data_IF_453982504949
#
_entry.id   IF_453982504949
#
_cell.length_a   1.000
_cell.length_b   1.000
_cell.length_c   1.000
_cell.angle_alpha   90.00
_cell.angle_beta   90.00
_cell.angle_gamma   90.00
#
_symmetry.space_group_name_H-M   'P 1'
#
loop_
_entity.id
_entity.type
_entity.pdbx_description
1 polymer ?
#
# COMPACT_ATOMS: atom_id res chain seq x y z
N UNK A 1 -14.61 -10.88 -18.33
CA UNK A 1 -15.91 -10.08 -19.18
C UNK A 1 -15.58 -8.80 -19.21
N UNK A 2 -15.73 -7.79 -18.43
CA UNK A 2 -15.41 -6.24 -18.15
C UNK A 2 -14.01 -6.00 -18.25
N UNK A 3 -12.96 -6.74 -17.53
CA UNK A 3 -11.37 -6.37 -17.53
C UNK A 3 -10.57 -7.01 -18.87
N UNK A 4 -11.89 -8.08 -19.33
CA UNK A 4 -10.77 -8.54 -20.78
C UNK A 4 -11.17 -7.63 -21.42
N UNK A 5 -12.34 -7.30 -21.73
CA UNK A 5 -13.32 -6.54 -22.91
C UNK A 5 -12.69 -4.66 -22.87
N UNK A 6 -11.91 -4.60 -21.97
CA UNK A 6 -11.49 -2.88 -21.54
C UNK A 6 -9.38 -3.68 -21.60
N UNK A 7 -9.07 -4.75 -21.81
CA UNK A 7 -7.94 -4.75 -22.40
C UNK A 7 -7.78 -4.79 -23.80
N UNK A 8 -9.02 -5.88 -24.15
CA UNK A 8 -8.76 -5.38 -25.84
C UNK A 8 -9.16 -4.18 -26.68
N UNK A 9 -9.54 -3.71 -25.24
CA UNK A 9 -10.08 -1.79 -25.96
C UNK A 9 -8.64 -1.48 -25.75
N UNK A 10 -7.90 -1.61 -25.34
CA UNK A 10 -6.48 -0.94 -24.71
C UNK A 10 -5.10 -1.22 -25.33
N UNK A 11 -5.83 -2.78 -26.15
CA UNK A 11 -4.18 -3.24 -26.70
C UNK A 11 -3.55 -3.80 -25.22
N UNK A 12 -3.93 -4.16 -23.98
CA UNK A 12 -3.49 -4.50 -22.77
C UNK A 12 -3.28 -5.97 -22.48
N UNK A 13 -2.46 -6.59 -21.58
CA UNK A 13 -2.31 -8.16 -21.40
C UNK A 13 -2.90 -7.64 -20.10
N UNK A 14 -3.35 -9.19 -19.93
CA UNK A 14 -4.32 -9.69 -18.41
C UNK A 14 -3.84 -10.66 -18.02
N UNK A 15 -3.42 -10.44 -16.76
CA UNK A 15 -3.19 -12.01 -15.97
C UNK A 15 -3.88 -12.50 -15.21
N UNK A 16 -4.77 -13.45 -15.19
CA UNK A 16 -5.82 -13.87 -14.19
C UNK A 16 -5.10 -14.31 -13.04
N UNK A 17 -4.63 -13.23 -11.96
CA UNK A 17 -4.45 -13.99 -10.73
C UNK A 17 -5.49 -14.83 -9.60
N UNK A 18 -6.97 -14.04 -10.02
CA UNK A 18 -7.86 -14.46 -9.12
C UNK A 18 -8.18 -15.96 -9.06
N UNK A 19 -8.50 -16.75 -10.54
CA UNK A 19 -8.50 -18.14 -10.86
C UNK A 19 -7.70 -19.27 -10.95
N UNK A 20 -6.20 -18.70 -10.21
CA UNK A 20 -5.24 -19.24 -10.41
C UNK A 20 -5.18 -20.16 -9.10
N UNK A 21 -4.73 -21.67 -9.24
CA UNK A 21 -5.06 -22.59 -8.27
C UNK A 21 -3.92 -22.50 -7.12
N UNK A 22 -2.78 -22.19 -7.81
CA UNK A 22 -1.44 -21.19 -6.71
C UNK A 22 -2.06 -20.28 -5.83
N UNK A 23 -2.70 -19.61 -6.09
CA UNK A 23 -2.76 -18.51 -5.23
C UNK A 23 -4.27 -18.43 -4.52
N UNK A 24 -4.63 -19.19 -4.37
CA UNK A 24 -6.09 -19.98 -3.43
C UNK A 24 -5.32 -20.11 -2.08
N UNK A 25 -3.89 -20.83 -1.97
CA UNK A 25 -3.52 -21.39 -1.21
C UNK A 25 -2.90 -20.02 -0.29
N UNK A 26 -3.04 -19.84 0.78
CA UNK A 26 -2.99 -19.21 2.19
C UNK A 26 -1.44 -19.16 2.32
N UNK A 27 -0.43 -19.92 1.72
CA UNK A 27 1.00 -19.62 2.16
C UNK A 27 1.60 -18.92 0.73
N UNK A 28 0.77 -18.43 -0.12
CA UNK A 28 1.44 -17.36 -1.29
C UNK A 28 0.93 -15.65 -0.85
N UNK A 29 0.27 -15.78 1.11
CA UNK A 29 0.23 -14.44 1.45
C UNK A 29 0.72 -14.38 2.68
N UNK A 30 0.86 -12.93 2.99
CA UNK A 30 1.73 -12.67 4.10
C UNK A 30 1.40 -12.56 5.78
N UNK A 31 1.63 -12.95 6.73
CA UNK A 31 0.82 -13.19 7.97
C UNK A 31 -0.63 -12.11 7.99
N UNK A 32 -0.50 -10.73 7.30
CA UNK A 32 -2.14 -10.07 6.85
C UNK A 32 -3.24 -10.62 6.14
N UNK A 33 -2.57 -11.31 5.41
CA UNK A 33 -3.51 -12.17 4.38
C UNK A 33 -3.81 -11.17 2.73
N UNK A 34 -3.39 -10.36 3.06
CA UNK A 34 -3.46 -9.39 2.08
C UNK A 34 -2.17 -9.01 0.83
N UNK A 35 -1.16 -8.90 1.49
CA UNK A 35 0.19 -8.76 0.34
C UNK A 35 0.70 -10.55 0.56
N UNK A 36 1.41 -10.08 -0.92
CA UNK A 36 2.03 -11.95 -0.91
C UNK A 36 3.73 -11.97 -0.44
N UNK A 37 3.30 -13.49 -0.28
CA UNK A 37 4.42 -13.49 0.48
C UNK A 37 5.87 -13.87 -0.69
N UNK A 38 6.86 -13.94 -0.16
CA UNK A 38 7.93 -14.49 -1.10
C UNK A 38 7.62 -15.04 -1.77
N UNK A 39 7.19 -16.64 -1.84
CA UNK A 39 6.35 -17.37 -3.06
C UNK A 39 5.52 -16.59 -4.23
N UNK A 40 4.61 -16.38 -3.34
CA UNK A 40 3.43 -15.47 -4.29
C UNK A 40 3.85 -14.33 -5.01
N UNK A 41 5.25 -13.61 -4.55
CA UNK A 41 5.60 -12.42 -5.26
C UNK A 41 6.27 -13.36 -6.83
N UNK A 42 6.99 -14.33 -6.52
CA UNK A 42 7.90 -14.89 -7.33
C UNK A 42 6.70 -15.51 -8.48
N UNK A 43 5.78 -16.12 -7.95
CA UNK A 43 4.42 -17.06 -9.07
C UNK A 43 3.94 -16.07 -9.53
N UNK A 44 3.57 -14.84 -9.35
CA UNK A 44 3.09 -13.43 -10.04
C UNK A 44 3.68 -12.98 -11.14
N UNK A 45 5.41 -12.96 -10.41
CA UNK A 45 6.31 -12.79 -11.71
C UNK A 45 6.29 -13.41 -12.66
N UNK A 46 6.24 -14.22 -12.40
CA UNK A 46 6.09 -16.09 -13.70
C UNK A 46 5.11 -15.56 -14.70
N UNK A 47 4.20 -15.57 -13.90
CA UNK A 47 2.58 -15.12 -14.19
C UNK A 47 2.74 -14.06 -15.41
N UNK A 48 3.59 -13.12 -15.30
CA UNK A 48 3.91 -11.82 -15.67
C UNK A 48 4.75 -12.01 -17.43
N UNK A 49 6.00 -12.76 -16.72
CA UNK A 49 6.79 -13.36 -17.50
C UNK A 49 6.53 -13.92 -18.47
N UNK A 50 5.32 -15.02 -18.41
CA UNK A 50 4.85 -16.15 -19.30
C UNK A 50 4.22 -14.82 -20.29
N UNK A 51 3.09 -14.24 -19.75
CA UNK A 51 2.21 -13.50 -20.21
C UNK A 51 3.17 -12.32 -21.18
N UNK A 52 3.82 -11.59 -21.27
CA UNK A 52 4.52 -10.84 -21.93
C UNK A 52 5.30 -12.01 -23.35
N UNK A 53 4.88 -13.23 -23.03
CA UNK A 53 5.37 -14.34 -24.45
C UNK A 53 6.81 -15.04 -24.04
N UNK A 54 7.18 -14.90 -23.06
CA UNK A 54 8.48 -15.69 -22.55
C UNK A 54 8.58 -17.27 -21.91
N UNK A 55 9.56 -17.80 -22.37
CA UNK A 55 9.56 -18.92 -22.07
C UNK A 55 9.76 -18.75 -20.18
N UNK A 56 8.99 -20.86 -20.38
CA UNK A 56 8.77 -20.29 -18.54
C UNK A 56 10.03 -21.00 -18.02
N UNK A 57 9.97 -20.25 -17.09
CA UNK A 57 11.11 -21.42 -15.78
C UNK A 57 10.24 -21.50 -15.33
N UNK A 58 8.85 -21.62 -14.43
CA UNK A 58 8.02 -22.58 -13.74
C UNK A 58 6.55 -22.92 -14.03
N UNK A 59 5.78 -23.49 -13.66
CA UNK A 59 4.32 -23.31 -13.54
C UNK A 59 3.70 -22.73 -12.15
N UNK A 60 3.58 -21.40 -12.62
CA UNK A 60 2.88 -20.54 -11.90
C UNK A 60 1.77 -21.30 -11.26
N UNK A 61 0.55 -21.54 -11.94
CA UNK A 61 -0.39 -22.31 -11.75
C UNK A 61 -0.30 -23.46 -10.29
N UNK A 62 0.66 -24.06 -10.95
CA UNK A 62 0.59 -25.40 -9.93
C UNK A 62 0.16 -25.30 -8.52
N UNK A 63 -0.58 -26.32 -8.29
CA UNK A 63 -0.79 -26.35 -6.61
C UNK A 63 0.14 -26.44 -5.67
N UNK A 64 -0.13 -25.81 -5.08
CA UNK A 64 1.11 -26.36 -3.85
C UNK A 64 0.58 -27.12 -3.25
N UNK A 65 1.87 -28.24 -3.13
CA UNK A 65 1.79 -29.66 -2.37
C UNK A 65 0.84 -29.18 -1.16
N UNK A 66 0.11 -30.56 -0.95
CA UNK A 66 -1.05 -30.54 0.14
C UNK A 66 0.16 -31.15 1.46
N UNK A 67 -0.32 -30.23 2.35
CA UNK A 67 0.63 -30.38 3.70
C UNK A 67 -0.29 -30.69 5.12
N UNK A 68 0.05 -31.45 5.96
CA UNK A 68 -1.27 -31.44 7.23
C UNK A 68 -1.58 -30.18 7.47
N UNK A 69 -2.83 -30.30 7.35
CA UNK A 69 -3.64 -28.66 8.51
C UNK A 69 -3.19 -28.92 9.42
N UNK A 70 -3.08 -27.63 9.92
CA UNK A 70 -3.07 -27.18 11.37
C UNK A 70 -4.15 -28.02 12.34
N UNK A 71 -3.51 -28.51 13.65
CA UNK A 71 -4.96 -28.43 14.58
C UNK A 71 -5.54 -27.57 13.99
N UNK A 72 -7.16 -27.30 14.29
CA UNK A 72 -8.19 -26.82 14.04
C UNK A 72 -8.56 -25.76 15.56
N UNK A 73 -7.88 -26.04 16.54
CA UNK A 73 -7.54 -25.00 17.84
C UNK A 73 -6.56 -24.19 17.23
N UNK A 74 -5.40 -24.54 16.61
CA UNK A 74 -4.24 -22.90 16.02
C UNK A 74 -4.84 -22.50 14.97
N UNK A 75 -5.82 -22.95 14.08
CA UNK A 75 -6.64 -22.37 13.04
C UNK A 75 -7.56 -20.90 13.61
N UNK A 76 -7.97 -21.58 14.69
CA UNK A 76 -8.92 -20.46 15.25
C UNK A 76 -8.01 -19.39 15.89
N UNK A 77 -7.07 -19.56 16.95
CA UNK A 77 -6.26 -19.05 17.80
C UNK A 77 -5.66 -17.53 16.57
N UNK A 78 -5.08 -18.01 15.56
CA UNK A 78 -4.54 -17.55 14.20
C UNK A 78 -5.45 -16.56 13.79
N UNK A 79 -6.92 -16.88 13.76
CA UNK A 79 -7.67 -16.50 13.30
C UNK A 79 -8.55 -15.09 13.86
N UNK A 80 -8.38 -15.04 15.53
CA UNK A 80 -8.71 -14.40 16.45
C UNK A 80 -7.27 -13.44 16.16
N UNK A 81 -6.08 -13.95 16.58
CA UNK A 81 -5.25 -12.96 16.31
C UNK A 81 -5.18 -12.04 14.55
N UNK A 82 -5.55 -12.26 13.62
CA UNK A 82 -5.49 -11.54 12.72
C UNK A 82 -6.90 -10.85 12.89
N UNK A 83 -7.71 -11.02 13.27
CA UNK A 83 -9.11 -10.84 13.31
C UNK A 83 -8.83 -9.02 14.46
N UNK A 84 -8.02 -9.37 15.24
CA UNK A 84 -8.22 -8.48 16.72
C UNK A 84 -6.63 -7.56 15.88
N UNK A 85 -6.02 -8.26 14.90
CA UNK A 85 -4.84 -7.44 14.54
C UNK A 85 -4.68 -6.33 13.38
N UNK A 86 -5.51 -6.68 12.73
CA UNK A 86 -6.09 -6.34 11.26
C UNK A 86 -7.45 -6.03 11.06
N UNK A 87 -8.52 -6.56 11.38
CA UNK A 87 -9.88 -6.88 11.10
C UNK A 87 -10.37 -5.53 11.84
N UNK A 88 -10.51 -5.88 13.07
CA UNK A 88 -11.24 -4.73 14.05
C UNK A 88 -10.45 -3.31 13.88
N UNK A 89 -8.92 -2.85 13.84
CA UNK A 89 -9.55 -1.93 13.22
C UNK A 89 -9.73 -1.25 12.21
N UNK A 90 -9.79 -2.34 11.05
CA UNK A 90 -10.41 -1.70 9.96
C UNK A 90 -11.96 -1.31 9.80
N UNK A 91 -12.85 -2.26 10.56
CA UNK A 91 -14.40 -2.28 10.76
C UNK A 91 -14.46 -0.96 11.73
N UNK A 92 -13.47 -0.53 13.00
CA UNK A 92 -13.83 0.52 13.56
C UNK A 92 -13.78 2.07 12.65
N UNK A 93 -12.66 1.51 11.85
CA UNK A 93 -12.08 3.02 10.68
C UNK A 93 -13.64 2.75 9.85
N UNK A 94 -14.33 2.43 9.39
CA UNK A 94 -15.14 2.04 8.42
C UNK A 94 -16.65 2.11 9.23
N UNK A 95 -16.79 2.01 10.61
CA UNK A 95 -18.12 2.78 11.20
C UNK A 95 -17.80 4.05 11.47
N UNK A 96 -16.78 4.37 12.13
CA UNK A 96 -16.03 5.75 11.89
C UNK A 96 -16.38 6.66 11.03
N UNK A 97 -16.66 6.02 9.46
CA UNK A 97 -16.47 7.16 8.75
C UNK A 97 -14.29 7.51 8.56
N UNK A 98 -13.61 6.63 9.37
CA UNK A 98 -12.30 7.07 8.89
C UNK A 98 -11.49 6.06 7.54
N UNK A 99 -10.65 6.53 7.48
CA UNK A 99 -9.77 6.02 6.23
C UNK A 99 -8.49 6.02 6.57
N UNK A 100 -7.81 4.76 5.91
CA UNK A 100 -6.03 4.71 5.74
C UNK A 100 -5.79 6.33 5.05
N UNK A 101 -6.00 6.70 3.94
CA UNK A 101 -5.91 8.09 3.65
C UNK A 101 -5.93 8.92 4.09
N UNK A 102 -6.78 9.68 5.25
CA UNK A 102 -7.42 10.26 6.06
C UNK A 102 -6.16 11.40 6.84
N UNK A 103 -6.07 12.31 6.49
CA UNK A 103 -5.24 13.67 6.07
C UNK A 103 -3.79 13.18 5.56
N UNK A 104 -3.51 12.10 4.60
CA UNK A 104 -2.37 11.89 3.48
C UNK A 104 -2.91 12.31 2.32
N UNK A 105 -1.30 13.00 1.44
CA UNK A 105 -1.16 13.37 0.38
C UNK A 105 -0.86 12.53 -0.40
N UNK A 106 -2.16 12.82 -2.15
CA UNK A 106 -1.97 11.87 -2.68
C UNK A 106 -1.43 12.28 -4.21
N UNK A 107 -0.45 11.10 -4.45
CA UNK A 107 -0.01 11.43 -5.99
C UNK A 107 -1.51 11.48 -7.34
N UNK A 108 -1.52 12.38 -7.96
CA UNK A 108 -2.70 12.21 -8.93
C UNK A 108 -1.95 12.49 -10.70
N UNK A 109 -2.34 11.91 -12.00
CA UNK A 109 -1.84 12.97 -12.98
C UNK A 109 -2.93 13.16 -13.51
N UNK A 110 -2.14 14.59 -14.52
CA UNK A 110 -3.46 15.08 -15.24
C UNK A 110 -2.67 14.39 -16.69
N UNK A 111 -3.65 13.96 -17.70
CA UNK A 111 -3.81 13.64 -18.63
C UNK A 111 -3.70 14.55 -19.71
N UNK A 112 -4.34 15.65 -19.57
CA UNK A 112 -4.07 16.57 -20.46
C UNK A 112 -2.57 17.66 -20.40
N UNK A 113 -2.52 17.33 -19.61
CA UNK A 113 -0.86 18.43 -19.39
C UNK A 113 0.08 17.33 -19.23
N UNK A 114 0.24 15.95 -19.05
CA UNK A 114 0.91 14.89 -19.11
C UNK A 114 2.06 14.32 -17.54
N UNK A 115 1.37 14.78 -16.76
CA UNK A 115 1.99 15.59 -15.67
C UNK A 115 1.62 14.86 -14.19
N UNK A 116 2.56 14.91 -13.49
CA UNK A 116 1.89 14.44 -12.08
C UNK A 116 1.89 15.44 -11.08
N UNK A 117 0.79 15.73 -10.51
CA UNK A 117 0.76 16.63 -9.28
C UNK A 117 -0.02 15.65 -7.72
N UNK A 118 0.27 16.58 -7.02
CA UNK A 118 0.18 16.16 -5.54
C UNK A 118 -1.51 17.07 -4.91
N UNK A 119 -1.83 15.86 -4.47
CA UNK A 119 -3.50 16.60 -3.96
C UNK A 119 -3.41 16.70 -2.45
N UNK A 120 -3.92 17.38 -1.65
CA UNK A 120 -3.81 17.43 0.14
C UNK A 120 -5.03 17.40 0.40
N UNK A 121 -5.52 17.35 1.90
CA UNK A 121 -6.74 17.61 2.22
C UNK A 121 -6.70 19.32 2.50
N UNK A 122 -8.04 19.39 2.56
CA UNK A 122 -7.94 20.91 2.87
C UNK A 122 -7.57 21.74 4.13
N UNK A 123 -7.95 20.12 5.65
CA UNK A 123 -7.25 20.70 6.84
C UNK A 123 -7.03 19.17 7.03
N UNK A 124 -5.41 19.70 6.75
CA UNK A 124 -4.97 19.01 7.80
C UNK A 124 -4.09 18.35 9.40
N UNK A 125 -4.84 19.59 9.73
CA UNK A 125 -5.10 19.95 11.45
C UNK A 125 -6.00 18.19 12.14
N UNK A 126 -7.35 18.82 11.44
CA UNK A 126 -8.47 17.78 11.97
C UNK A 126 -9.07 16.93 10.32
N UNK A 127 -8.53 15.49 10.72
CA UNK A 127 -8.44 14.49 9.94
C UNK A 127 -9.85 14.11 9.96
N UNK A 128 -11.13 14.63 9.94
CA UNK A 128 -12.06 14.28 9.50
C UNK A 128 -12.76 13.44 8.31
N UNK A 129 -13.93 13.63 8.02
CA UNK A 129 -14.49 12.64 6.64
C UNK A 129 -13.58 13.44 5.87
N UNK A 130 -12.74 13.51 4.99
CA UNK A 130 -12.25 14.07 4.00
C UNK A 130 -12.85 14.71 2.52
N UNK A 131 -13.92 15.96 2.86
CA UNK A 131 -14.69 16.57 2.37
C UNK A 131 -14.70 17.31 1.21
N UNK A 132 -12.83 17.55 0.80
CA UNK A 132 -12.58 18.29 -0.26
C UNK A 132 -11.08 17.94 -0.26
N UNK A 133 -10.28 18.20 -1.39
CA UNK A 133 -8.59 18.07 -1.81
C UNK A 133 -8.76 19.21 -2.38
N UNK A 134 -7.37 19.80 -2.72
CA UNK A 134 -6.77 21.06 -3.60
C UNK A 134 -5.73 20.73 -3.53
N UNK A 135 -4.76 20.77 -4.88
CA UNK A 135 -3.50 21.24 -5.41
C UNK A 135 -2.66 21.49 -4.30
N UNK A 136 -1.58 20.51 -3.95
CA UNK A 136 -0.48 21.22 -3.09
C UNK A 136 0.28 22.34 -3.80
N UNK A 137 0.58 22.23 -4.95
CA UNK A 137 0.93 23.03 -5.99
C UNK A 137 0.63 24.84 -5.62
N UNK A 138 -1.07 24.79 -5.07
CA UNK A 138 -2.05 26.21 -4.94
C UNK A 138 -1.62 26.63 -3.51
N UNK A 139 -0.32 26.04 -2.83
CA UNK A 139 -0.39 25.88 -1.28
C UNK A 139 0.50 27.76 -1.20
N UNK A 140 0.51 28.79 -0.51
CA UNK A 140 0.88 29.36 0.22
C UNK A 140 2.57 28.73 0.59
N UNK A 141 3.56 29.27 -0.76
CA UNK A 141 4.93 28.52 0.29
C UNK A 141 5.14 29.32 1.43
N UNK A 142 6.26 28.28 2.68
CA UNK A 142 6.17 28.96 3.66
C UNK A 142 7.49 30.03 3.49
N UNK A 143 6.90 31.33 4.36
CA UNK A 143 7.51 32.47 4.36
C UNK A 143 8.91 32.22 5.10
N UNK A 144 9.75 32.97 5.14
CA UNK A 144 11.32 32.76 5.64
C UNK A 144 11.18 32.13 7.01
N UNK A 145 11.91 31.73 7.59
CA UNK A 145 12.04 31.77 9.20
C UNK A 145 12.15 33.07 10.05
N UNK A 146 11.47 33.61 10.48
CA UNK A 146 11.30 35.02 11.08
C UNK A 146 11.89 34.70 12.66
N UNK A 147 13.36 34.90 12.70
CA UNK A 147 13.99 34.78 13.98
C UNK A 147 15.56 34.05 13.89
N UNK A 148 16.58 34.98 13.28
CA UNK A 148 17.68 34.80 14.03
C UNK A 148 17.84 35.22 14.94
N UNK A 149 17.69 34.41 16.02
CA UNK A 149 17.92 34.71 17.65
C UNK A 149 19.38 34.36 17.70
N UNK A 150 19.93 35.62 17.81
CA UNK A 150 21.95 35.86 18.03
C UNK A 150 22.33 34.70 19.02
N UNK A 151 23.28 33.64 18.81
CA UNK A 151 23.76 33.09 20.51
C UNK A 151 24.66 34.15 20.97
N UNK A 152 24.20 34.37 22.34
CA UNK A 152 25.35 35.14 23.14
C UNK A 152 26.36 34.92 23.08
N UNK A 153 27.48 35.88 22.68
CA UNK A 153 29.16 35.39 23.37
C UNK A 153 29.36 34.42 24.40
N UNK A 154 29.82 33.61 23.64
CA UNK A 154 30.26 32.51 25.14
C UNK A 154 31.35 32.98 25.77
N UNK A 155 31.17 33.68 27.63
CA UNK A 155 32.49 33.70 28.23
C UNK A 155 33.62 32.80 28.47
N UNK A 156 34.76 33.20 28.12
CA UNK A 156 36.04 32.32 28.83
C UNK A 156 35.92 31.25 30.10
N UNK A 157 35.83 30.41 29.87
CA UNK A 157 36.40 29.03 30.94
C UNK A 157 37.66 29.01 31.22
N UNK A 158 38.03 29.08 32.72
CA UNK A 158 39.31 29.16 33.22
C UNK A 158 39.98 27.37 33.55
N UNK A 159 41.11 27.98 32.53
CA UNK A 159 42.37 26.09 32.84
C UNK A 159 42.34 26.06 34.37
N UNK A 160 42.20 25.03 34.56
CA UNK A 160 42.70 24.69 35.69
C UNK A 160 43.08 23.18 35.65
N UNK A 161 44.60 22.96 36.30
CA UNK A 161 45.66 22.12 36.59
C UNK A 161 45.27 20.47 36.59
#
# INVERSE_FOLDING_TARGET
ALIDDLADRHGASVVDLYSAPSLSDPRMWDFDRLHLAAEGHRRVAEAVWQTLGLPPELDWQAAVPASMPPRWANRRADDIRFARRHLGPWIGRRLTGRSSGDGRSGAQFDAGTASAFWITPTDPAAPGPVTGWRRAQDLPQPGPPTGSTGLPAEGSAPTST
#
